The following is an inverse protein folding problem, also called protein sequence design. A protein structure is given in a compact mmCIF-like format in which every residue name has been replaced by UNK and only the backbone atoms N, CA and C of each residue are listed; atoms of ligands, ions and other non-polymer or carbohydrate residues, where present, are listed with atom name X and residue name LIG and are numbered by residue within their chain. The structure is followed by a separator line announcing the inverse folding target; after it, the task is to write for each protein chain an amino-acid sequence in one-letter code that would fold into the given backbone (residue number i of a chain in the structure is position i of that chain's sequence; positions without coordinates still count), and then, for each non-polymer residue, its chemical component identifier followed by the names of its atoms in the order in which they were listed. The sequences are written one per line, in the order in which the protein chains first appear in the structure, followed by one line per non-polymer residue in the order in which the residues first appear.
data_IF_346916364263
#
_entry.id   IF_346916364263
#
_cell.length_a   1.000
_cell.length_b   1.000
_cell.length_c   1.000
_cell.angle_alpha   90.00
_cell.angle_beta   90.00
_cell.angle_gamma   90.00
#
_symmetry.space_group_name_H-M   'P 1'
#
loop_
_entity.id
_entity.type
_entity.pdbx_description
1 polymer ?
#
# COMPACT_ATOMS: atom_id res chain seq x y z
N UNK A 1 60.86 -5.91 -35.95
CA UNK A 1 60.60 -6.96 -35.61
C UNK A 1 59.50 -6.83 -34.23
N UNK A 2 57.86 -6.46 -34.83
CA UNK A 2 57.00 -7.77 -34.65
C UNK A 2 56.52 -7.83 -32.78
N UNK A 3 55.75 -6.98 -32.77
CA UNK A 3 54.65 -7.42 -31.68
C UNK A 3 53.91 -8.63 -31.43
N UNK A 4 53.92 -9.60 -30.37
CA UNK A 4 52.60 -9.76 -29.60
C UNK A 4 53.26 -9.98 -28.41
N UNK A 5 52.63 -10.11 -26.82
CA UNK A 5 51.22 -10.60 -26.27
C UNK A 5 51.21 -10.16 -24.96
N UNK A 6 50.17 -9.00 -25.52
CA UNK A 6 48.53 -9.88 -24.80
C UNK A 6 48.68 -10.29 -23.44
N UNK A 7 48.60 -9.15 -22.64
CA UNK A 7 48.05 -10.37 -21.14
C UNK A 7 47.44 -8.64 -20.84
N UNK A 8 46.39 -8.48 -21.21
CA UNK A 8 44.91 -7.63 -20.18
C UNK A 8 44.86 -9.11 -20.20
N UNK A 9 44.60 -8.74 -18.09
CA UNK A 9 43.74 -9.92 -17.57
C UNK A 9 43.28 -8.64 -16.00
N UNK A 10 42.41 -7.53 -16.19
CA UNK A 10 42.12 -6.68 -15.74
C UNK A 10 40.56 -7.24 -14.98
N UNK A 11 41.05 -7.10 -13.97
CA UNK A 11 39.68 -7.28 -12.69
C UNK A 11 38.31 -8.01 -13.54
N UNK A 12 38.17 -9.36 -12.21
CA UNK A 12 36.80 -9.68 -12.28
C UNK A 12 36.38 -10.05 -10.62
N UNK A 13 36.07 -8.44 -10.17
CA UNK A 13 35.85 -8.86 -8.82
C UNK A 13 34.61 -8.65 -8.76
N UNK A 14 34.14 -9.86 -7.94
CA UNK A 14 32.64 -10.60 -8.16
C UNK A 14 31.77 -9.23 -7.45
N UNK A 15 30.97 -8.90 -8.21
CA UNK A 15 30.27 -8.29 -7.18
C UNK A 15 28.72 -8.84 -7.93
N UNK A 16 28.70 -9.61 -6.40
CA UNK A 16 27.18 -10.44 -5.92
C UNK A 16 26.53 -9.11 -5.46
N UNK A 17 25.29 -8.51 -6.64
CA UNK A 17 24.57 -7.74 -5.49
C UNK A 17 23.51 -8.22 -5.45
N UNK A 18 23.31 -8.78 -4.10
CA UNK A 18 21.89 -9.09 -3.47
C UNK A 18 20.89 -8.03 -4.27
N UNK A 19 19.47 -8.64 -4.61
CA UNK A 19 18.13 -7.63 -5.14
C UNK A 19 18.04 -7.42 -3.93
N UNK A 20 17.91 -6.33 -3.55
CA UNK A 20 16.48 -5.70 -2.38
C UNK A 20 15.98 -5.57 -3.34
N UNK A 21 14.90 -6.47 -2.76
CA UNK A 21 13.58 -5.89 -3.30
C UNK A 21 12.45 -5.47 -2.34
N UNK A 22 12.72 -3.95 -2.89
CA UNK A 22 12.18 -2.65 -2.21
C UNK A 22 10.81 -2.72 -2.58
N UNK A 23 10.00 -3.11 -1.77
CA UNK A 23 8.35 -2.84 -1.81
C UNK A 23 8.06 -1.37 -1.81
N UNK A 24 8.46 -0.86 -3.36
CA UNK A 24 7.79 0.34 -3.47
C UNK A 24 6.35 0.65 -2.98
N UNK A 25 6.38 1.83 -2.41
CA UNK A 25 5.22 2.07 -1.54
C UNK A 25 3.92 1.72 -2.44
N UNK A 26 2.71 0.96 -2.19
CA UNK A 26 1.77 1.07 -3.14
C UNK A 26 0.77 2.53 -2.80
N UNK A 27 0.50 2.84 -4.09
CA UNK A 27 -0.36 4.02 -3.88
C UNK A 27 -1.39 3.73 -2.88
N UNK A 28 -1.76 4.59 -1.87
CA UNK A 28 -3.00 4.61 -1.18
C UNK A 28 -3.66 4.58 -1.85
N UNK A 29 -4.59 5.02 -3.15
CA UNK A 29 -5.72 4.75 -3.88
C UNK A 29 -5.47 4.07 -4.71
N UNK A 30 -4.87 3.22 -4.88
CA UNK A 30 -4.78 2.04 -6.08
C UNK A 30 -4.83 0.93 -5.91
N UNK A 31 -4.43 0.15 -4.35
CA UNK A 31 -4.62 -1.10 -4.44
C UNK A 31 -6.05 -1.55 -4.22
N UNK A 32 -6.68 -2.38 -5.48
CA UNK A 32 -8.21 -3.38 -5.66
C UNK A 32 -8.70 -3.68 -4.16
N UNK A 33 -7.50 -4.29 -3.60
CA UNK A 33 -7.81 -5.23 -2.18
C UNK A 33 -8.36 -4.09 -1.10
N UNK A 34 -7.59 -2.79 -1.00
CA UNK A 34 -7.83 -2.04 -0.32
C UNK A 34 -8.85 -1.31 -0.14
N UNK A 35 -9.69 -0.61 -1.26
CA UNK A 35 -10.64 -0.62 -1.77
C UNK A 35 -12.32 -1.38 -1.88
N UNK A 36 -11.48 -2.44 -1.58
CA UNK A 36 -12.71 -3.53 -1.56
C UNK A 36 -12.69 -3.94 -0.17
N UNK A 37 -11.76 -3.83 0.70
CA UNK A 37 -11.81 -4.14 1.92
C UNK A 37 -12.40 -2.83 3.05
N UNK A 38 -12.27 -1.46 2.50
CA UNK A 38 -12.53 -0.50 2.90
C UNK A 38 -14.23 -0.09 2.64
N UNK A 39 -14.96 -0.75 1.26
CA UNK A 39 -16.15 -0.77 1.21
C UNK A 39 -16.89 -1.66 2.45
N UNK A 40 -16.52 -2.91 2.10
CA UNK A 40 -16.86 -3.52 3.46
C UNK A 40 -16.57 -3.36 4.89
N UNK A 41 -15.96 -2.72 5.05
CA UNK A 41 -15.73 -2.31 6.80
C UNK A 41 -16.47 -1.01 7.01
N UNK A 42 -16.92 -0.30 5.72
CA UNK A 42 -17.19 1.20 5.74
C UNK A 42 -19.57 0.69 5.74
N UNK A 43 -19.47 -0.45 5.75
CA UNK A 43 -20.63 -1.13 5.33
C UNK A 43 -21.47 -1.10 6.77
N UNK A 44 -20.10 -1.85 7.24
CA UNK A 44 -20.48 -2.20 9.04
C UNK A 44 -20.47 -0.98 10.14
N UNK A 45 -19.65 0.48 9.58
CA UNK A 45 -19.89 1.33 10.64
C UNK A 45 -21.05 2.18 10.04
N UNK A 46 -21.72 2.74 11.03
CA UNK A 46 -22.94 3.66 10.69
C UNK A 46 -22.79 5.58 11.22
N UNK A 47 -22.93 6.00 10.23
CA UNK A 47 -22.71 7.94 10.69
C UNK A 47 -23.86 8.47 11.49
N UNK A 48 -24.03 8.48 12.71
CA UNK A 48 -24.71 8.81 13.48
C UNK A 48 -25.47 9.55 13.53
N UNK A 49 -24.77 10.88 13.38
CA UNK A 49 -25.34 12.36 12.70
C UNK A 49 -25.63 12.46 11.35
N UNK A 50 -25.50 11.22 10.30
CA UNK A 50 -25.83 11.45 8.85
C UNK A 50 -27.33 10.21 8.47
N UNK A 51 -28.18 10.49 9.42
CA UNK A 51 -29.65 9.85 9.14
C UNK A 51 -29.29 8.19 9.48
N UNK A 52 -28.06 7.94 10.23
CA UNK A 52 -27.96 6.97 10.60
C UNK A 52 -27.78 5.98 9.18
N UNK A 53 -27.11 6.56 8.20
CA UNK A 53 -26.54 5.56 7.00
C UNK A 53 -24.92 4.90 7.25
N UNK A 54 -25.10 4.33 6.60
CA UNK A 54 -23.80 3.34 6.64
C UNK A 54 -22.14 4.79 6.03
N UNK A 55 -21.64 4.08 6.80
CA UNK A 55 -20.23 5.51 6.30
C UNK A 55 -19.71 4.82 4.25
N UNK A 56 -20.30 3.68 4.22
CA UNK A 56 -20.30 3.49 2.79
C UNK A 56 -21.44 4.48 1.53
N UNK A 57 -22.49 4.28 2.44
CA UNK A 57 -23.43 5.72 1.27
C UNK A 57 -23.77 6.46 1.88
N UNK A 58 -23.26 7.13 3.07
CA UNK A 58 -23.28 8.85 3.64
C UNK A 58 -22.55 9.34 2.70
N UNK A 59 -22.50 10.42 1.79
CA UNK A 59 -22.11 11.63 1.48
C UNK A 59 -21.76 12.82 2.10
N UNK A 60 -22.25 12.93 3.35
CA UNK A 60 -21.54 13.60 4.15
C UNK A 60 -19.94 13.75 4.69
N UNK A 61 -19.46 14.77 4.75
CA UNK A 61 -18.43 15.10 5.06
C UNK A 61 -17.60 14.43 5.79
N UNK A 62 -18.25 14.34 7.10
CA UNK A 62 -17.74 12.88 8.27
C UNK A 62 -17.52 11.82 7.64
N UNK A 63 -18.53 11.87 7.01
CA UNK A 63 -18.37 10.06 6.07
C UNK A 63 -17.24 10.13 5.90
N UNK A 64 -17.25 10.78 4.63
CA UNK A 64 -16.11 10.80 3.30
C UNK A 64 -14.59 11.11 4.60
N UNK A 65 -14.63 11.97 5.65
CA UNK A 65 -13.17 12.17 6.57
C UNK A 65 -12.77 10.51 7.38
N UNK A 66 -13.74 10.12 8.16
CA UNK A 66 -13.98 8.38 8.37
C UNK A 66 -13.42 7.45 7.68
N UNK A 67 -13.92 7.65 6.40
CA UNK A 67 -13.66 6.72 5.46
C UNK A 67 -12.08 7.27 4.72
N UNK A 68 -11.45 8.14 5.00
CA UNK A 68 -10.20 8.26 4.76
C UNK A 68 -9.17 7.69 5.73
N UNK A 69 -9.96 7.90 7.35
CA UNK A 69 -9.14 7.22 8.72
C UNK A 69 -9.06 5.95 8.00
N UNK A 70 -10.48 5.16 7.72
CA UNK A 70 -10.38 3.30 7.77
C UNK A 70 -9.18 2.65 6.64
N UNK A 71 -9.27 3.69 5.92
CA UNK A 71 -8.09 3.74 4.66
C UNK A 71 -7.12 3.47 5.26
N UNK A 72 -6.78 4.60 5.91
CA UNK A 72 -5.41 4.62 6.70
C UNK A 72 -5.04 3.20 7.75
N UNK A 73 -5.97 2.73 8.35
CA UNK A 73 -6.04 1.97 9.08
C UNK A 73 -5.70 0.45 8.10
N UNK A 74 -6.23 0.25 7.46
CA UNK A 74 -6.48 -1.32 6.60
C UNK A 74 -4.51 -0.83 5.81
N UNK A 75 -4.75 0.34 5.53
CA UNK A 75 -2.91 0.43 5.09
C UNK A 75 -2.28 -0.54 6.17
N UNK A 76 -1.77 0.64 7.03
CA UNK A 76 -1.52 -0.13 8.76
C UNK A 76 -1.24 -1.68 8.65
N UNK A 77 -2.35 -2.16 8.27
CA UNK A 77 -2.11 -3.53 8.25
C UNK A 77 -3.30 -4.17 9.44
N UNK A 78 -4.00 -3.11 9.99
CA UNK A 78 -5.35 -3.41 10.99
C UNK A 78 -6.12 -4.73 10.55
N UNK A 79 -6.98 -5.77 10.98
CA UNK A 79 -7.52 -6.40 11.35
C UNK A 79 -9.25 -5.28 11.30
N UNK A 80 -9.95 -6.04 10.84
CA UNK A 80 -11.27 -5.58 10.46
C UNK A 80 -12.42 -5.28 11.71
N UNK A 81 -11.92 -6.12 12.92
CA UNK A 81 -11.86 -6.26 13.90
C UNK A 81 -11.73 -5.15 14.43
N UNK A 82 -10.24 -4.60 14.47
CA UNK A 82 -9.42 -3.43 15.40
C UNK A 82 -10.25 -2.13 14.43
N UNK A 83 -10.58 -2.06 13.68
CA UNK A 83 -10.97 -0.94 12.83
C UNK A 83 -12.43 -0.41 13.67
N UNK A 84 -13.39 -1.68 13.48
CA UNK A 84 -14.81 -1.53 14.08
C UNK A 84 -15.34 -1.32 15.44
N UNK A 85 -14.10 -1.82 16.40
CA UNK A 85 -13.81 -2.02 18.14
C UNK A 85 -14.10 -0.38 18.14
#
# INVERSE_FOLDING_TARGET
MIRPFLSALALAGALCSPAALAQEGRDLAEDPLVETRLREVSKELRCLVCQNETLADSQAKLAQNLRREVRTLIIDGKSDAEIID
#
